data_IF_211083259348
#
_entry.id   IF_211083259348
#
_cell.length_a   1.000
_cell.length_b   1.000
_cell.length_c   1.000
_cell.angle_alpha   90.00
_cell.angle_beta   90.00
_cell.angle_gamma   90.00
#
_symmetry.space_group_name_H-M   'P 1'
#
loop_
_entity.id
_entity.type
_entity.pdbx_description
1 polymer ?
#
# COMPACT_ATOMS: atom_id res chain seq x y z
N UNK A 1 -39.06 -32.09 27.73
CA UNK A 1 -37.60 -31.58 28.11
C UNK A 1 -37.08 -32.47 26.73
N UNK A 2 -36.86 -32.08 25.47
CA UNK A 2 -35.92 -32.62 24.43
C UNK A 2 -34.54 -32.53 24.13
N UNK A 3 -33.98 -33.48 24.54
CA UNK A 3 -32.81 -33.74 24.47
C UNK A 3 -32.01 -33.64 23.89
N UNK A 4 -31.13 -32.36 22.59
CA UNK A 4 -30.53 -32.27 21.45
C UNK A 4 -29.72 -33.59 21.15
N UNK A 5 -29.75 -34.28 20.06
CA UNK A 5 -28.82 -35.29 19.68
C UNK A 5 -27.68 -34.65 19.66
N UNK A 6 -26.90 -35.54 20.06
CA UNK A 6 -25.57 -35.14 20.43
C UNK A 6 -24.47 -34.82 18.81
N UNK A 7 -25.12 -36.14 18.05
CA UNK A 7 -24.74 -35.98 16.47
C UNK A 7 -25.15 -34.54 15.93
N UNK A 8 -26.36 -34.07 15.90
CA UNK A 8 -27.01 -32.97 15.16
C UNK A 8 -26.69 -31.69 16.16
N UNK A 9 -25.72 -31.75 17.11
CA UNK A 9 -24.70 -30.76 17.69
C UNK A 9 -23.76 -30.68 17.19
N UNK A 10 -22.84 -32.21 16.57
CA UNK A 10 -21.29 -31.94 16.35
C UNK A 10 -21.78 -31.56 14.68
N UNK A 11 -22.96 -31.78 13.85
CA UNK A 11 -22.94 -31.03 13.04
C UNK A 11 -23.48 -29.70 12.55
N UNK A 12 -24.00 -29.41 13.67
CA UNK A 12 -23.79 -27.81 13.88
C UNK A 12 -22.53 -26.56 14.04
N UNK A 13 -21.53 -27.44 14.76
CA UNK A 13 -19.80 -27.58 15.47
C UNK A 13 -19.51 -27.28 13.60
N UNK A 14 -19.38 -28.77 13.48
CA UNK A 14 -18.61 -28.78 11.66
C UNK A 14 -19.18 -27.67 10.96
N UNK A 15 -20.28 -27.49 10.81
CA UNK A 15 -21.01 -26.13 10.31
C UNK A 15 -20.71 -24.92 10.44
N UNK A 16 -20.48 -24.25 11.62
CA UNK A 16 -19.86 -23.81 12.28
C UNK A 16 -18.29 -22.89 11.90
N UNK A 17 -17.56 -24.00 11.73
CA UNK A 17 -16.38 -23.82 11.55
C UNK A 17 -15.82 -23.47 10.06
N UNK A 18 -17.43 -24.13 9.17
CA UNK A 18 -17.00 -23.86 7.56
C UNK A 18 -17.78 -22.70 7.22
N UNK A 19 -18.53 -21.77 8.33
CA UNK A 19 -19.04 -20.49 7.95
C UNK A 19 -18.41 -19.30 8.33
N UNK A 20 -17.55 -19.91 9.47
CA UNK A 20 -16.47 -19.05 10.14
C UNK A 20 -15.70 -18.70 9.09
N UNK A 21 -15.82 -17.14 8.25
CA UNK A 21 -14.95 -16.71 7.81
C UNK A 21 -13.18 -16.88 7.88
N UNK A 22 -12.14 -16.95 7.58
CA UNK A 22 -11.01 -17.00 7.94
C UNK A 22 -10.79 -15.60 7.88
N UNK A 23 -11.21 -14.71 9.16
CA UNK A 23 -11.15 -13.38 9.39
C UNK A 23 -10.07 -12.98 9.10
N UNK A 24 -9.33 -12.91 8.45
CA UNK A 24 -7.61 -12.25 8.35
C UNK A 24 -7.92 -10.71 8.82
N UNK A 25 -6.96 -10.60 10.04
CA UNK A 25 -6.90 -9.49 10.80
C UNK A 25 -6.96 -8.52 9.65
N UNK A 26 -7.88 -7.68 8.98
CA UNK A 26 -7.92 -6.31 8.12
C UNK A 26 -6.49 -5.56 8.60
N UNK A 27 -5.44 -5.14 7.67
CA UNK A 27 -4.18 -4.56 8.38
C UNK A 27 -4.70 -3.26 8.26
N UNK A 28 -5.25 -2.54 8.54
CA UNK A 28 -5.59 -1.43 8.27
C UNK A 28 -4.36 -0.51 8.32
N UNK A 29 -3.80 -0.22 7.45
CA UNK A 29 -2.31 0.74 7.21
C UNK A 29 -2.76 1.66 7.97
N UNK A 30 -2.52 2.02 8.85
CA UNK A 30 -2.54 3.71 9.49
C UNK A 30 -2.31 4.55 8.57
N UNK A 31 -3.55 5.92 8.33
CA UNK A 31 -3.54 6.73 7.50
C UNK A 31 -1.61 7.27 7.29
N UNK A 32 -1.41 7.64 6.48
CA UNK A 32 -0.03 8.35 6.55
C UNK A 32 -0.51 10.01 6.62
N UNK A 33 0.19 10.54 7.62
CA UNK A 33 0.11 11.93 7.43
C UNK A 33 0.70 13.03 7.29
N UNK A 34 0.23 14.31 7.07
CA UNK A 34 1.21 15.49 6.90
C UNK A 34 2.75 15.33 7.49
N UNK A 35 3.61 15.57 6.40
CA UNK A 35 5.09 15.57 7.04
C UNK A 35 5.59 14.29 7.22
N UNK A 36 4.70 13.20 7.24
CA UNK A 36 5.35 11.79 7.04
C UNK A 36 6.49 11.69 5.64
N UNK A 37 7.68 10.43 5.53
CA UNK A 37 7.57 9.90 4.12
C UNK A 37 7.88 8.71 4.20
N UNK A 38 8.61 8.18 3.26
CA UNK A 38 9.10 6.89 2.95
C UNK A 38 10.18 6.88 2.64
N UNK A 39 11.20 6.10 2.77
CA UNK A 39 12.73 5.83 1.77
C UNK A 39 12.81 4.41 1.19
N UNK A 40 13.15 4.36 0.24
CA UNK A 40 13.48 2.76 -0.55
C UNK A 40 14.24 2.57 1.06
N UNK A 41 13.96 1.02 0.85
CA UNK A 41 15.31 -0.02 1.50
C UNK A 41 16.01 -0.93 0.77
N UNK A 42 17.48 -1.34 0.79
CA UNK A 42 17.91 -2.17 -0.51
C UNK A 42 17.64 -3.67 -0.37
N UNK A 43 17.17 -3.80 -1.45
CA UNK A 43 16.89 -5.59 -1.50
C UNK A 43 15.60 -5.92 -1.18
N UNK A 44 14.75 -5.10 -0.69
CA UNK A 44 13.42 -5.13 -0.95
C UNK A 44 12.05 -4.18 -0.88
N UNK A 45 11.32 -4.71 -0.98
CA UNK A 45 9.41 -3.68 -1.52
C UNK A 45 9.42 -2.79 -0.24
N UNK A 46 10.05 -1.68 -0.18
CA UNK A 46 9.48 -0.41 0.74
C UNK A 46 7.89 -0.19 0.92
N UNK A 47 6.98 -0.36 1.75
CA UNK A 47 5.58 -0.70 1.19
C UNK A 47 5.10 0.58 2.48
N UNK A 48 4.68 1.87 2.24
CA UNK A 48 4.28 3.08 3.05
C UNK A 48 2.77 2.62 3.53
N UNK A 49 1.85 1.97 2.39
CA UNK A 49 0.70 1.80 2.66
C UNK A 49 0.21 0.39 1.94
N UNK A 50 -1.01 -0.47 2.55
CA UNK A 50 -1.34 -1.32 1.89
C UNK A 50 -2.86 -0.86 2.48
N UNK A 51 -3.75 -1.76 1.31
CA UNK A 51 -5.27 -1.37 1.42
C UNK A 51 -6.03 -2.96 2.46
N UNK A 52 -6.86 -2.24 2.87
CA UNK A 52 -7.89 -3.29 3.99
C UNK A 52 -7.63 -4.43 3.40
N UNK A 53 -8.16 -4.81 2.33
CA UNK A 53 -7.57 -6.29 1.43
C UNK A 53 -6.45 -6.97 1.42
N UNK A 54 -5.21 -5.96 1.38
CA UNK A 54 -3.95 -6.25 0.78
C UNK A 54 -4.33 -6.47 -0.18
N UNK A 55 -4.76 -6.02 -1.32
CA UNK A 55 -4.52 -6.25 -2.89
C UNK A 55 -3.41 -5.58 -3.05
N UNK A 56 -3.81 -4.14 -3.00
CA UNK A 56 -2.83 -3.31 -3.39
C UNK A 56 -2.05 -2.85 -1.86
N UNK A 57 -0.97 -2.06 -2.64
CA UNK A 57 0.19 -1.51 -1.72
C UNK A 57 0.22 -0.16 -2.53
N UNK A 58 1.26 0.58 -2.02
CA UNK A 58 2.08 1.89 -2.19
C UNK A 58 3.51 2.35 -1.32
N UNK A 59 4.39 1.99 -2.54
CA UNK A 59 5.55 2.41 -1.77
C UNK A 59 6.76 2.35 -3.13
N UNK A 60 7.87 2.15 -2.88
CA UNK A 60 9.13 1.92 -3.41
C UNK A 60 8.77 0.67 -4.00
N UNK A 61 9.07 -0.08 -5.27
CA UNK A 61 9.66 -1.30 -5.82
C UNK A 61 11.64 -1.07 -6.29
N UNK A 62 12.24 -2.46 -6.09
CA UNK A 62 13.66 -2.38 -6.49
C UNK A 62 13.22 -2.55 -7.84
N UNK A 63 13.84 -1.69 -8.73
CA UNK A 63 14.58 -2.09 -10.27
C UNK A 63 15.88 -3.16 -10.34
N UNK A 64 16.66 -2.41 -10.26
CA UNK A 64 18.26 -2.23 -9.93
C UNK A 64 19.03 -2.48 -8.76
N UNK A 65 20.06 -2.82 -8.63
CA UNK A 65 20.73 -2.48 -7.55
C UNK A 65 20.71 -0.96 -7.39
N UNK A 66 20.17 0.17 -6.03
CA UNK A 66 20.35 1.32 -5.67
C UNK A 66 19.66 2.10 -6.91
N UNK A 67 18.27 0.99 -7.43
CA UNK A 67 17.55 2.20 -8.38
C UNK A 67 16.24 1.62 -7.57
N UNK A 68 15.14 2.55 -7.74
CA UNK A 68 13.72 2.04 -7.25
C UNK A 68 13.03 2.96 -7.87
N UNK A 69 11.80 2.95 -8.00
CA UNK A 69 10.42 3.11 -8.26
C UNK A 69 9.12 3.38 -7.40
N UNK A 70 9.02 4.50 -7.50
CA UNK A 70 7.73 5.27 -6.78
C UNK A 70 6.62 4.05 -7.16
N UNK A 71 5.92 3.35 -6.95
CA UNK A 71 4.53 2.97 -7.42
C UNK A 71 3.06 2.08 -6.64
N UNK A 72 2.47 1.73 -7.06
CA UNK A 72 0.98 1.34 -6.56
C UNK A 72 0.89 -0.32 -7.56
N UNK A 73 0.86 -1.98 -6.80
CA UNK A 73 0.87 -2.69 -7.71
C UNK A 73 0.11 -3.63 -6.69
N UNK A 74 0.05 -5.02 -7.09
CA UNK A 74 -1.00 -6.12 -6.73
C UNK A 74 0.06 -6.88 -5.44
N UNK A 75 -0.09 -6.44 -4.61
CA UNK A 75 1.03 -7.03 -3.21
C UNK A 75 0.52 -8.53 -2.78
N UNK A 76 -0.41 -9.15 -3.33
CA UNK A 76 -0.49 -10.56 -3.21
C UNK A 76 0.00 -11.22 -4.51
N UNK A 77 0.33 -10.35 -5.33
CA UNK A 77 1.02 -11.03 -7.01
C UNK A 77 2.67 -11.31 -6.43
N UNK A 78 3.18 -12.47 -6.47
CA UNK A 78 4.67 -12.64 -6.62
C UNK A 78 5.46 -11.86 -7.52
N UNK A 79 4.86 -11.42 -8.99
CA UNK A 79 5.28 -10.37 -9.78
C UNK A 79 5.45 -9.20 -9.45
N UNK A 80 5.04 -8.65 -8.18
CA UNK A 80 4.28 -7.12 -8.26
C UNK A 80 4.13 -5.95 -9.00
N UNK A 81 2.67 -7.05 -9.88
CA UNK A 81 2.55 -6.42 -10.77
C UNK A 81 1.98 -5.32 -10.77
N UNK A 82 2.45 -4.07 -11.26
CA UNK A 82 2.57 -2.53 -11.39
C UNK A 82 0.96 -2.19 -11.83
N UNK A 83 0.40 -0.87 -11.54
CA UNK A 83 -0.58 -0.66 -11.89
C UNK A 83 -0.57 0.87 -12.09
N UNK A 84 -0.03 1.34 -11.62
CA UNK A 84 0.54 3.05 -11.63
C UNK A 84 2.02 2.91 -10.87
N UNK A 85 2.80 3.89 -11.70
CA UNK A 85 3.77 4.57 -11.24
C UNK A 85 4.00 5.98 -11.41
N UNK A 86 4.82 6.29 -10.35
CA UNK A 86 4.90 8.34 -10.66
C UNK A 86 5.93 8.17 -11.99
N UNK A 87 5.81 9.20 -12.74
CA UNK A 87 6.16 9.22 -14.09
C UNK A 87 6.64 10.97 -14.42
N UNK A 88 7.83 11.12 -15.13
CA UNK A 88 8.51 12.30 -15.64
C UNK A 88 7.88 12.62 -17.02
N UNK A 89 7.98 13.61 -17.74
CA UNK A 89 7.52 14.07 -19.45
C UNK A 89 7.65 12.77 -19.86
N UNK A 90 8.86 12.39 -19.74
CA UNK A 90 9.63 11.47 -20.49
C UNK A 90 9.74 10.17 -20.55
N UNK A 91 9.47 9.63 -19.40
CA UNK A 91 9.69 8.85 -18.83
C UNK A 91 9.02 8.37 -17.34
N UNK A 92 9.74 6.54 -16.83
CA UNK A 92 9.26 6.84 -15.01
C UNK A 92 9.99 7.17 -14.22
N UNK A 93 9.72 7.71 -13.57
CA UNK A 93 10.63 8.55 -11.99
C UNK A 93 11.29 7.48 -11.25
N UNK A 94 12.57 7.31 -12.11
CA UNK A 94 13.27 5.86 -11.23
C UNK A 94 14.36 6.64 -10.56
N UNK A 95 14.49 6.60 -9.04
CA UNK A 95 15.47 7.75 -8.36
C UNK A 95 16.33 6.52 -7.68
N UNK A 96 17.28 7.24 -6.99
CA UNK A 96 18.42 6.59 -6.39
C UNK A 96 18.43 6.14 -5.00
N UNK A 97 19.26 4.88 -4.40
CA UNK A 97 18.93 5.17 -2.89
C UNK A 97 19.40 6.67 -1.98
N UNK A 98 18.24 6.45 -1.28
CA UNK A 98 18.72 8.02 -0.15
C UNK A 98 17.41 8.88 -0.88
N UNK A 99 16.58 8.85 -1.56
CA UNK A 99 15.54 9.36 -2.30
C UNK A 99 14.44 9.02 -1.01
N UNK A 100 13.28 10.00 -1.44
CA UNK A 100 12.04 9.54 -0.49
C UNK A 100 10.96 10.00 -1.08
N UNK A 101 10.06 9.30 -0.98
CA UNK A 101 8.14 10.67 -0.93
C UNK A 101 7.94 11.00 -0.17
N UNK A 102 7.49 11.74 -0.21
CA UNK A 102 6.87 13.15 1.29
C UNK A 102 5.64 13.73 1.03
N UNK A 103 4.65 13.38 2.05
CA UNK A 103 3.55 14.13 1.49
C UNK A 103 3.60 15.46 2.91
N UNK A 104 3.76 16.13 2.35
CA UNK A 104 4.14 17.64 2.66
C UNK A 104 3.15 18.10 3.92
N UNK A 105 3.46 19.04 4.23
CA UNK A 105 2.24 20.03 5.08
C UNK A 105 1.16 20.57 4.59
N UNK A 106 2.15 21.02 3.26
CA UNK A 106 1.14 21.55 2.22
C UNK A 106 0.09 21.07 1.71
N UNK A 107 0.06 19.53 2.21
CA UNK A 107 -0.74 18.88 1.61
C UNK A 107 -0.67 18.03 0.20
N UNK A 108 0.98 18.02 -0.06
CA UNK A 108 1.53 18.10 -1.64
C UNK A 108 2.35 16.67 -1.49
N UNK A 109 2.19 15.31 -2.57
CA UNK A 109 2.59 13.94 -2.45
C UNK A 109 3.98 14.86 -3.25
N UNK A 110 5.24 14.18 -2.76
CA UNK A 110 6.08 15.12 -3.73
C UNK A 110 7.55 13.76 -3.81
N UNK A 111 8.06 13.04 -4.60
CA UNK A 111 9.17 12.49 -4.83
C UNK A 111 10.66 13.31 -4.76
N UNK A 112 11.15 12.83 -3.43
CA UNK A 112 12.69 13.97 -3.81
C UNK A 112 13.75 12.87 -4.44
N UNK A 113 14.53 12.99 -4.83
CA UNK A 113 16.06 12.31 -5.25
C UNK A 113 16.63 12.62 -3.96
N UNK A 114 17.67 11.74 -4.06
CA UNK A 114 19.13 11.83 -2.93
C UNK A 114 20.09 12.97 -2.58
N UNK A 115 19.89 13.85 -3.73
CA UNK A 115 19.90 15.58 -3.20
C UNK A 115 18.84 16.34 -2.80
N UNK A 116 17.68 15.69 -2.58
CA UNK A 116 16.27 16.42 -2.22
C UNK A 116 16.15 17.06 -3.34
N UNK A 117 16.16 16.84 -4.40
CA UNK A 117 15.40 17.78 -5.41
C UNK A 117 14.14 17.17 -5.76
N UNK A 118 12.83 17.90 -5.87
CA UNK A 118 11.88 17.42 -6.80
C UNK A 118 11.51 16.52 -7.77
N UNK A 119 11.49 15.62 -7.96
CA UNK A 119 11.50 14.87 -9.47
C UNK A 119 10.25 14.83 -10.09
N UNK A 120 8.99 14.54 -8.87
CA UNK A 120 7.81 14.27 -9.59
C UNK A 120 7.23 14.42 -8.39
N UNK A 121 6.07 15.05 -8.10
CA UNK A 121 4.56 15.47 -7.40
C UNK A 121 3.28 15.36 -7.91
N UNK A 122 2.44 14.75 -7.20
CA UNK A 122 0.80 15.05 -7.41
C UNK A 122 0.45 16.23 -7.00
N UNK A 123 -0.48 16.86 -7.99
CA UNK A 123 -0.94 18.41 -7.52
C UNK A 123 -2.58 17.74 -7.01
N UNK A 124 -2.52 18.05 -5.81
CA UNK A 124 -3.89 18.18 -5.42
C UNK A 124 -4.87 18.99 -6.31
N UNK A 125 -4.40 19.84 -6.65
CA UNK A 125 -5.16 21.32 -7.22
C UNK A 125 -5.82 21.97 -6.34
N UNK A 126 -6.90 22.41 -5.93
CA UNK A 126 -7.76 22.93 -4.89
C UNK A 126 -8.06 22.15 -3.90
N UNK A 127 -8.08 21.03 -3.54
CA UNK A 127 -8.17 20.31 -2.50
C UNK A 127 -6.84 20.49 -1.37
N UNK A 128 -7.82 20.50 -0.37
CA UNK A 128 -6.75 20.40 0.90
C UNK A 128 -6.52 18.76 1.64
N UNK A 129 -5.57 18.16 1.22
CA UNK A 129 -4.85 16.75 1.31
C UNK A 129 -4.74 16.79 3.04
N UNK A 130 -5.47 15.92 3.51
CA UNK A 130 -5.00 16.27 4.84
C UNK A 130 -4.53 14.84 5.35
N UNK A 131 -4.39 13.75 4.71
CA UNK A 131 -3.67 12.32 4.77
C UNK A 131 -3.76 12.11 4.08
N UNK A 132 -2.96 10.48 3.29
CA UNK A 132 -3.06 9.19 2.57
C UNK A 132 -3.55 7.78 3.16
N UNK A 133 -4.23 7.02 1.98
CA UNK A 133 -4.49 5.79 2.47
C UNK A 133 -4.42 5.29 0.89
N UNK A 134 -4.15 4.01 1.05
CA UNK A 134 -4.51 2.91 0.00
C UNK A 134 -5.87 2.10 0.37
N UNK A 135 -6.46 2.52 -0.80
CA UNK A 135 -8.25 1.43 -0.66
C UNK A 135 -8.09 0.31 -1.88
N UNK A 136 -9.52 -0.16 -0.80
CA UNK A 136 -9.71 -1.68 -1.89
C UNK A 136 -9.78 -1.38 -3.04
N UNK A 137 -10.21 -0.30 -3.59
CA UNK A 137 -10.21 0.38 -5.08
C UNK A 137 -8.90 0.35 -5.91
N UNK A 138 -7.44 0.15 -5.04
CA UNK A 138 -6.63 0.63 -5.79
C UNK A 138 -6.50 2.41 -5.49
N UNK A 139 -7.32 3.15 -5.42
CA UNK A 139 -7.05 4.22 -5.51
C UNK A 139 -6.44 4.93 -3.79
N UNK A 140 -5.34 5.75 -4.35
CA UNK A 140 -4.44 6.28 -3.51
C UNK A 140 -4.75 8.09 -3.23
#
# INVERSE_FOLDING_TARGET
MDATSPTVLLFHIILLFFILPFASPAQSSPNITLGSSLSPQPNSNSIWALSPSGDFAFGFLPLEPGLFLLAIWFAKLPSNTVVWSANTVDNAAVVQEGSRVELMSSGRLSLLNNTGQEVWFADPGSNIVTNGAMLDTGNY
#
